data_IF_544474310313
#
_entry.id   IF_544474310313
#
_cell.length_a   1.000
_cell.length_b   1.000
_cell.length_c   1.000
_cell.angle_alpha   90.00
_cell.angle_beta   90.00
_cell.angle_gamma   90.00
#
_symmetry.space_group_name_H-M   'P 1'
#
loop_
_entity.id
_entity.type
_entity.pdbx_description
1 polymer ?
#
# COMPACT_ATOMS: atom_id res chain seq x y z
N UNK A 1 19.63 -10.59 3.47
CA UNK A 1 19.59 -10.30 1.91
C UNK A 1 20.41 -9.48 1.53
N UNK A 2 21.17 -9.85 0.02
CA UNK A 2 21.84 -8.63 -0.60
C UNK A 2 21.35 -7.36 -0.78
N UNK A 3 21.95 -6.34 -0.56
CA UNK A 3 21.15 -5.54 -0.83
C UNK A 3 20.76 -4.97 -2.41
N UNK A 4 21.24 -6.01 -3.22
CA UNK A 4 21.20 -6.14 -4.53
C UNK A 4 19.22 -6.40 -5.25
N UNK A 5 19.53 -7.52 -4.62
CA UNK A 5 18.24 -8.69 -3.90
C UNK A 5 16.93 -7.59 -3.99
N UNK A 6 17.11 -7.08 -2.44
CA UNK A 6 15.90 -6.09 -1.95
C UNK A 6 15.85 -5.21 -3.12
N UNK A 7 16.45 -4.66 -3.68
CA UNK A 7 16.53 -3.54 -4.51
C UNK A 7 15.70 -3.99 -6.14
N UNK A 8 16.00 -5.28 -6.46
CA UNK A 8 15.07 -5.81 -7.77
C UNK A 8 13.87 -6.40 -7.42
N UNK A 9 13.68 -6.96 -5.67
CA UNK A 9 12.45 -6.95 -5.22
C UNK A 9 11.15 -5.88 -5.36
N UNK A 10 11.98 -5.07 -4.64
CA UNK A 10 11.22 -3.57 -4.18
C UNK A 10 11.09 -3.04 -6.02
N UNK A 11 11.67 -3.06 -7.03
CA UNK A 11 11.29 -2.54 -8.43
C UNK A 11 10.13 -3.66 -8.70
N UNK A 12 10.38 -5.01 -8.43
CA UNK A 12 9.44 -5.71 -9.12
C UNK A 12 8.07 -5.29 -8.50
N UNK A 13 7.82 -5.10 -7.04
CA UNK A 13 6.73 -4.63 -6.02
C UNK A 13 6.19 -3.67 -6.58
N UNK A 14 6.98 -2.13 -7.07
CA UNK A 14 6.64 -1.36 -8.06
C UNK A 14 5.94 -1.21 -9.34
N UNK A 15 6.69 -2.11 -9.81
CA UNK A 15 6.01 -1.84 -10.89
C UNK A 15 4.40 -2.50 -10.81
N UNK A 16 4.47 -3.54 -10.35
CA UNK A 16 3.05 -4.69 -9.76
C UNK A 16 2.20 -3.42 -8.87
N UNK A 17 2.18 -2.77 -8.30
CA UNK A 17 1.46 -1.53 -8.20
C UNK A 17 1.14 -0.98 -9.27
N UNK A 18 2.25 -0.52 -9.90
CA UNK A 18 1.46 0.30 -11.01
C UNK A 18 0.55 -0.35 -11.97
N UNK A 19 0.75 -1.46 -11.98
CA UNK A 19 0.11 -2.14 -13.20
C UNK A 19 -1.34 -2.59 -12.68
N UNK A 20 -1.65 -2.93 -11.35
CA UNK A 20 -2.48 -3.12 -10.60
C UNK A 20 -3.68 -1.75 -10.11
N UNK A 21 -2.81 -0.43 -10.01
CA UNK A 21 -3.54 0.83 -9.59
C UNK A 21 -4.11 1.12 -10.90
N UNK A 22 -3.35 1.38 -12.58
CA UNK A 22 -3.74 2.00 -13.06
C UNK A 22 -4.43 1.16 -14.55
N UNK A 23 -4.28 -0.39 -14.63
CA UNK A 23 -4.68 -1.07 -15.46
C UNK A 23 -5.76 -2.01 -14.99
N UNK A 24 -5.82 -2.94 -14.05
CA UNK A 24 -6.53 -3.76 -13.42
C UNK A 24 -7.34 -3.19 -12.30
N UNK A 25 -7.31 -1.77 -12.32
CA UNK A 25 -8.70 -1.39 -10.99
C UNK A 25 -10.51 -0.92 -11.60
N UNK A 26 -10.69 -2.24 -10.61
CA UNK A 26 -12.35 -2.09 -11.30
C UNK A 26 -12.98 -0.83 -11.30
N UNK A 27 -13.26 0.03 -12.38
CA UNK A 27 -14.26 1.06 -12.38
C UNK A 27 -15.80 0.55 -11.87
N UNK A 28 -16.22 0.71 -10.89
CA UNK A 28 -18.00 0.85 -11.12
C UNK A 28 -18.74 2.12 -11.17
N UNK A 29 -19.71 2.40 -10.72
CA UNK A 29 -20.62 3.50 -11.43
C UNK A 29 -20.37 4.56 -9.92
N UNK A 30 -20.58 3.68 -8.61
CA UNK A 30 -20.32 3.93 -7.40
C UNK A 30 -19.36 4.26 -6.92
N UNK A 31 -18.20 3.33 -6.78
CA UNK A 31 -16.75 2.65 -6.35
C UNK A 31 -15.68 2.42 -7.43
N UNK A 32 -14.40 3.48 -7.23
CA UNK A 32 -13.10 2.05 -7.98
C UNK A 32 -12.32 1.91 -6.87
N UNK A 33 -13.00 0.45 -7.35
CA UNK A 33 -11.70 -0.56 -6.55
C UNK A 33 -10.74 -0.77 -7.28
N UNK A 34 -9.37 0.16 -6.54
CA UNK A 34 -7.97 -0.74 -6.51
C UNK A 34 -7.12 -1.46 -5.95
N UNK A 35 -6.54 -2.20 -6.13
CA UNK A 35 -5.46 -3.34 -5.56
C UNK A 35 -4.03 -2.42 -5.16
N UNK A 36 -3.65 -1.63 -5.75
CA UNK A 36 -2.33 -0.37 -5.34
C UNK A 36 -1.78 -0.80 -4.10
N UNK A 37 -2.86 -1.39 -2.32
CA UNK A 37 -2.56 -1.66 -1.37
C UNK A 37 -1.46 -2.98 -1.47
N UNK A 38 -1.70 -4.20 -2.36
CA UNK A 38 -1.34 -5.47 -1.88
C UNK A 38 0.18 -4.98 -1.99
N UNK A 39 0.68 -4.91 -3.18
CA UNK A 39 2.29 -4.56 -3.53
C UNK A 39 2.32 -4.36 -2.43
N UNK A 40 2.39 -2.75 -1.90
CA UNK A 40 2.78 -1.78 -0.83
C UNK A 40 2.68 -2.71 0.35
N UNK A 41 1.67 -3.21 0.89
CA UNK A 41 2.03 -4.35 2.27
C UNK A 41 2.86 -5.37 1.88
N UNK A 42 2.35 -5.97 0.75
CA UNK A 42 3.80 -6.71 0.70
C UNK A 42 4.97 -6.60 1.02
N UNK A 43 5.21 -4.95 0.48
CA UNK A 43 7.06 -4.54 0.53
C UNK A 43 7.45 -4.10 1.95
N UNK A 44 5.98 -3.89 2.60
CA UNK A 44 6.63 -3.50 3.75
C UNK A 44 6.64 -4.83 4.79
N UNK A 45 5.66 -5.99 4.93
CA UNK A 45 5.58 -6.64 4.91
C UNK A 45 7.20 -7.73 5.01
N UNK A 46 7.69 -7.51 4.17
CA UNK A 46 9.17 -8.18 3.90
C UNK A 46 10.46 -7.00 4.22
N UNK A 47 10.45 -6.14 3.88
CA UNK A 47 11.19 -5.30 4.28
C UNK A 47 11.73 -4.20 4.94
N UNK A 48 10.08 -3.89 5.91
CA UNK A 48 9.78 -3.36 7.43
C UNK A 48 9.30 -1.77 6.26
N UNK A 49 9.50 -0.99 8.24
CA UNK A 49 8.65 0.45 7.60
C UNK A 49 9.43 1.47 6.73
N UNK A 50 10.73 1.50 6.74
CA UNK A 50 11.55 2.79 5.83
C UNK A 50 11.40 1.80 4.84
N UNK A 51 11.66 0.74 4.00
CA UNK A 51 11.41 0.31 2.73
C UNK A 51 10.43 0.47 2.23
N UNK A 52 9.52 -0.15 3.00
CA UNK A 52 7.96 -0.06 2.65
C UNK A 52 7.46 1.27 2.34
N UNK A 53 7.76 2.42 3.20
CA UNK A 53 7.53 3.44 2.77
C UNK A 53 8.20 4.27 1.64
N UNK A 54 9.33 4.32 1.23
CA UNK A 54 10.26 4.14 0.06
C UNK A 54 9.51 3.71 -1.31
N UNK A 55 9.90 2.78 -0.91
CA UNK A 55 8.58 1.86 -1.87
C UNK A 55 7.17 2.41 -2.82
N UNK A 56 6.40 2.74 -1.85
CA UNK A 56 5.10 3.20 -2.05
C UNK A 56 5.42 4.90 -2.01
N UNK A 57 6.07 5.72 -1.79
CA UNK A 57 6.45 6.79 -2.44
C UNK A 57 7.21 7.02 -3.76
N UNK A 58 7.77 5.81 -3.96
CA UNK A 58 8.58 5.44 -5.41
C UNK A 58 7.45 5.05 -6.06
N UNK A 59 6.43 4.21 -6.36
CA UNK A 59 5.59 3.68 -6.72
C UNK A 59 4.95 5.02 -6.72
N UNK A 60 4.33 6.10 -6.27
CA UNK A 60 3.13 7.25 -6.65
C UNK A 60 4.16 7.93 -7.19
N UNK A 61 5.33 8.28 -7.04
CA UNK A 61 5.89 9.08 -8.23
C UNK A 61 6.28 9.01 -9.90
N UNK A 62 6.72 7.04 -9.77
CA UNK A 62 6.80 6.59 -11.16
C UNK A 62 5.47 6.21 -11.73
N UNK A 63 4.73 6.22 -10.85
CA UNK A 63 2.65 5.87 -11.47
C UNK A 63 2.41 7.42 -12.24
N UNK A 64 2.27 8.27 -11.55
CA UNK A 64 1.85 9.61 -12.04
C UNK A 64 3.08 9.73 -13.41
N UNK A 65 4.22 9.64 -13.40
CA UNK A 65 5.22 9.87 -14.44
C UNK A 65 4.85 9.17 -15.65
N UNK A 66 4.20 7.91 -15.37
CA UNK A 66 4.16 6.40 -16.72
C UNK A 66 2.27 6.63 -16.81
N UNK A 67 1.80 7.10 -16.22
CA UNK A 67 0.18 7.18 -16.12
C UNK A 67 -0.63 7.67 -15.37
N UNK A 68 -0.95 9.42 -15.31
CA UNK A 68 -0.81 10.44 -14.76
C UNK A 68 -2.42 10.63 -15.06
N UNK A 69 -3.40 9.98 -14.00
CA UNK A 69 -4.79 10.21 -13.80
C UNK A 69 -4.82 11.15 -13.16
N UNK A 70 -4.68 12.53 -12.80
CA UNK A 70 -4.93 14.06 -12.51
C UNK A 70 -3.71 14.51 -12.53
N UNK A 71 -3.70 15.74 -11.84
CA UNK A 71 -2.70 16.43 -11.11
C UNK A 71 -1.70 15.80 -10.42
N UNK A 72 -0.51 15.90 -10.49
CA UNK A 72 0.55 15.45 -9.34
C UNK A 72 0.36 16.52 -8.30
N UNK A 73 0.38 15.80 -7.13
CA UNK A 73 0.43 16.88 -5.91
C UNK A 73 1.55 16.15 -5.33
N UNK A 74 2.89 16.51 -4.40
CA UNK A 74 3.34 15.94 -3.74
C UNK A 74 3.04 15.19 -2.32
N UNK A 75 1.75 15.77 -1.52
CA UNK A 75 1.40 15.27 -0.35
C UNK A 75 0.48 14.47 -0.73
N UNK A 76 0.42 13.39 -2.07
CA UNK A 76 -0.11 12.23 -2.40
C UNK A 76 0.98 11.24 -2.05
N UNK A 77 2.56 11.59 -2.62
CA UNK A 77 3.47 11.12 -2.05
C UNK A 77 3.86 10.73 -0.59
N UNK A 78 3.27 11.79 0.09
CA UNK A 78 3.57 11.71 1.55
C UNK A 78 2.71 10.93 1.78
N UNK A 79 1.49 11.05 1.91
CA UNK A 79 -0.02 9.93 2.04
C UNK A 79 0.72 8.28 1.62
N UNK A 80 1.11 8.50 0.47
CA UNK A 80 1.78 7.03 -0.03
C UNK A 80 2.74 6.46 1.08
N UNK A 81 4.15 7.20 1.12
CA UNK A 81 4.77 7.30 2.28
C UNK A 81 4.25 6.18 3.55
N UNK A 82 3.36 7.49 3.98
CA UNK A 82 3.25 6.90 5.45
C UNK A 82 2.54 5.76 5.60
N UNK A 83 1.81 5.49 4.75
CA UNK A 83 0.86 4.26 4.50
C UNK A 83 1.69 2.66 4.11
N UNK A 84 3.34 3.17 3.53
CA UNK A 84 4.31 2.34 3.43
C UNK A 84 4.87 1.87 4.97
N UNK A 85 5.01 3.23 5.77
CA UNK A 85 5.60 2.79 7.15
C UNK A 85 4.74 2.21 8.13
N UNK A 86 3.03 2.55 7.90
CA UNK A 86 2.07 2.29 8.83
C UNK A 86 2.16 0.75 8.72
N UNK A 87 2.15 0.41 7.56
CA UNK A 87 2.29 -1.54 7.08
C UNK A 87 2.94 -1.88 7.21
N UNK A 88 4.31 -1.76 7.68
CA UNK A 88 6.06 -2.00 7.74
C UNK A 88 5.48 -2.22 9.82
N UNK A 89 5.24 -0.58 10.42
CA UNK A 89 5.16 -1.09 12.15
C UNK A 89 4.27 -1.88 12.16
N UNK A 90 2.84 -2.37 11.92
CA UNK A 90 2.05 -3.49 12.37
C UNK A 90 2.33 -4.31 12.27
N UNK A 91 3.13 -4.91 10.75
CA UNK A 91 2.93 -6.29 10.13
C UNK A 91 4.62 -6.71 9.82
N UNK A 92 5.67 -5.93 10.21
CA UNK A 92 6.79 -6.56 9.81
C UNK A 92 7.40 -7.12 11.19
N UNK A 93 7.50 -8.45 10.72
CA UNK A 93 8.38 -9.47 11.64
C UNK A 93 7.40 -9.74 12.69
N UNK A 94 5.98 -9.69 12.28
CA UNK A 94 4.80 -9.75 13.47
C UNK A 94 4.35 -11.14 13.16
N UNK A 95 3.32 -11.56 13.98
CA UNK A 95 2.24 -12.64 12.90
C UNK A 95 1.49 -11.47 12.03
N UNK A 96 0.82 -12.10 11.01
CA UNK A 96 0.07 -11.60 10.20
C UNK A 96 -1.15 -12.41 10.56
N UNK A 97 -2.15 -11.91 11.51
CA UNK A 97 -3.17 -12.24 11.71
C UNK A 97 -4.34 -11.10 11.63
N UNK A 98 -5.59 -11.32 11.16
CA UNK A 98 -6.81 -10.60 10.69
C UNK A 98 -6.86 -9.56 11.96
N UNK A 99 -6.70 -9.74 12.53
CA UNK A 99 -6.67 -8.19 13.73
C UNK A 99 -5.55 -7.29 13.54
N UNK A 100 -4.29 -8.08 13.32
CA UNK A 100 -3.24 -6.77 13.00
C UNK A 100 -4.00 -6.01 11.74
N UNK A 101 -3.93 -7.07 11.05
CA UNK A 101 -4.53 -6.60 9.55
C UNK A 101 -5.32 -5.97 9.32
N UNK A 102 -6.78 -5.91 10.21
CA UNK A 102 -7.40 -4.60 9.94
C UNK A 102 -6.93 -3.39 11.04
N UNK A 103 -6.25 -3.44 12.03
CA UNK A 103 -5.58 -2.55 13.06
C UNK A 103 -5.34 -1.58 11.27
N UNK A 104 -4.08 -1.90 11.03
CA UNK A 104 -3.41 -1.39 9.80
C UNK A 104 -4.07 -0.67 9.14
N UNK A 105 -5.31 -1.24 8.49
CA UNK A 105 -5.59 -0.73 7.22
C UNK A 105 -6.68 0.47 8.13
N UNK A 106 -7.03 0.19 9.33
CA UNK A 106 -8.35 1.08 9.64
C UNK A 106 -7.66 1.99 10.29
N UNK A 107 -6.02 2.47 10.44
CA UNK A 107 -5.11 3.42 10.55
C UNK A 107 -5.15 4.07 9.52
N UNK A 108 -4.70 3.49 8.56
CA UNK A 108 -4.68 4.02 7.30
C UNK A 108 -5.75 4.59 6.31
N UNK A 109 -6.89 3.77 6.48
CA UNK A 109 -8.12 4.66 5.97
C UNK A 109 -8.56 5.76 6.78
N UNK A 110 -8.60 5.70 7.63
CA UNK A 110 -9.19 6.71 8.85
C UNK A 110 -7.98 8.11 8.62
N UNK A 111 -6.74 8.07 8.95
CA UNK A 111 -5.94 8.98 8.84
C UNK A 111 -5.22 9.60 7.52
N UNK A 112 -5.24 8.41 6.51
CA UNK A 112 -4.05 8.51 5.18
C UNK A 112 -5.56 8.90 4.69
N UNK A 113 -6.17 7.73 4.11
CA UNK A 113 -7.25 8.29 2.89
C UNK A 113 -8.70 9.16 3.16
N UNK A 114 -8.91 9.16 4.32
CA UNK A 114 -10.01 9.80 4.49
C UNK A 114 -9.78 11.03 5.42
N UNK A 115 -8.48 11.43 5.91
CA UNK A 115 -7.49 12.08 6.70
C UNK A 115 -7.06 13.14 4.95
N UNK A 116 -5.99 13.02 5.08
CA UNK A 116 -4.84 13.91 4.37
C UNK A 116 -5.51 13.49 3.11
N UNK A 117 -5.69 12.65 2.28
CA UNK A 117 -5.81 12.53 0.72
C UNK A 117 -7.07 13.05 0.70
N UNK A 118 -8.32 13.45 1.68
CA UNK A 118 -9.07 14.29 1.46
C UNK A 118 -8.49 15.84 1.38
N UNK A 119 -7.81 16.00 2.29
CA UNK A 119 -7.36 17.61 2.19
C UNK A 119 -6.51 17.76 0.78
N UNK A 120 -5.54 16.94 0.57
CA UNK A 120 -5.11 17.31 -1.25
C UNK A 120 -6.05 17.39 -1.75
N UNK A 121 -6.94 16.78 -1.91
CA UNK A 121 -8.05 16.91 -2.62
C UNK A 121 -8.74 17.81 -2.67
N UNK A 122 -9.24 18.50 -1.83
CA UNK A 122 -9.39 19.95 -1.26
C UNK A 122 -9.11 20.65 -1.58
N UNK A 123 -7.92 20.89 -1.66
CA UNK A 123 -6.37 21.77 -2.10
C UNK A 123 -6.75 22.35 -3.48
N UNK A 124 -6.49 20.75 -4.24
CA UNK A 124 -6.58 20.75 -5.92
C UNK A 124 -8.03 21.03 -6.47
N UNK A 125 -8.76 21.20 -5.81
CA UNK A 125 -9.83 20.65 -6.52
C UNK A 125 -10.89 22.58 -6.30
N UNK A 126 -10.24 23.16 -5.11
CA UNK A 126 -10.66 24.16 -4.62
C UNK A 126 -11.80 24.32 -3.79
N UNK A 127 -12.46 22.76 -3.76
CA UNK A 127 -14.00 22.46 -3.05
C UNK A 127 -13.53 22.40 -1.37
N UNK A 128 -14.63 22.62 -0.68
CA UNK A 128 -14.64 22.61 0.68
C UNK A 128 -14.39 21.33 1.46
N UNK A 129 -13.91 20.80 2.21
CA UNK A 129 -13.05 19.54 2.50
C UNK A 129 -14.42 18.64 3.03
N UNK A 130 -15.68 19.18 3.69
CA UNK A 130 -16.56 18.86 4.32
C UNK A 130 -17.61 18.61 3.01
N UNK A 131 -17.74 18.96 1.68
CA UNK A 131 -17.92 18.57 0.54
C UNK A 131 -17.31 16.97 -0.43
N UNK A 132 -16.30 17.34 0.03
CA UNK A 132 -15.30 15.97 -0.61
C UNK A 132 -15.26 14.34 0.20
N UNK A 133 -15.48 14.92 1.03
CA UNK A 133 -15.14 13.63 2.53
C UNK A 133 -16.49 12.81 2.32
N UNK A 134 -17.57 12.95 2.24
CA UNK A 134 -19.25 12.11 2.19
C UNK A 134 -18.45 11.09 0.96
N UNK A 135 -18.33 11.21 -0.01
CA UNK A 135 -18.30 10.37 -1.06
C UNK A 135 -16.64 9.55 -0.72
N UNK A 136 -16.18 10.34 -0.43
CA UNK A 136 -14.73 9.31 0.18
C UNK A 136 -14.94 8.26 1.51
N UNK A 137 -15.28 9.09 2.29
CA UNK A 137 -16.17 7.77 3.28
C UNK A 137 -16.66 6.66 2.98
N UNK A 138 -17.81 6.77 2.33
CA UNK A 138 -18.79 5.76 1.50
C UNK A 138 -17.56 4.60 0.69
N UNK A 139 -16.76 4.94 -0.21
CA UNK A 139 -15.70 4.55 -1.05
C UNK A 139 -14.66 3.96 -0.10
N UNK A 140 -13.98 4.53 0.85
CA UNK A 140 -13.39 3.82 1.85
C UNK A 140 -14.03 2.68 2.99
N UNK A 141 -14.74 3.39 3.48
CA UNK A 141 -15.96 1.79 3.95
C UNK A 141 -15.69 0.52 3.29
N UNK A 142 -16.41 0.83 2.10
CA UNK A 142 -16.57 0.11 1.14
C UNK A 142 -15.13 -1.28 0.89
N UNK A 143 -14.23 -0.27 0.76
CA UNK A 143 -12.89 -0.63 0.25
C UNK A 143 -11.93 -1.28 1.84
N UNK A 144 -12.31 -1.04 2.80
CA UNK A 144 -12.26 -1.77 4.21
C UNK A 144 -11.96 -2.91 4.34
N UNK A 145 -13.74 -3.49 4.62
CA UNK A 145 -12.86 -5.33 4.65
C UNK A 145 -11.95 -5.94 2.97
N UNK A 146 -12.86 -5.05 1.81
CA UNK A 146 -11.62 -6.07 0.59
C UNK A 146 -10.38 -6.03 0.73
N UNK A 147 -9.47 -4.65 1.33
CA UNK A 147 -8.34 -4.68 1.81
C UNK A 147 -7.74 -6.02 2.61
N UNK A 148 -8.43 -6.05 3.73
CA UNK A 148 -8.32 -6.53 4.83
C UNK A 148 -8.34 -8.12 4.61
N UNK A 149 -9.49 -8.61 3.44
CA UNK A 149 -9.25 -10.02 3.41
C UNK A 149 -8.44 -10.07 2.06
N UNK A 150 -7.81 -9.36 1.38
CA UNK A 150 -7.42 -9.49 0.34
C UNK A 150 -5.55 -9.53 0.80
N UNK A 151 -5.29 -8.88 1.75
CA UNK A 151 -4.31 -8.83 2.32
C UNK A 151 -3.61 -9.70 3.41
N UNK A 152 -5.05 -10.03 3.71
CA UNK A 152 -4.78 -11.56 4.82
C UNK A 152 -4.63 -12.92 4.10
N UNK A 153 -6.13 -13.26 2.94
CA UNK A 153 -5.65 -14.36 1.61
C UNK A 153 -4.31 -14.18 0.91
N UNK A 154 -4.12 -12.92 0.26
CA UNK A 154 -2.42 -13.35 -0.36
C UNK A 154 -1.56 -13.53 0.76
N UNK A 155 -1.49 -12.74 1.79
CA UNK A 155 -0.20 -13.57 2.62
C UNK A 155 -0.42 -14.71 3.15
N UNK A 156 -1.37 -15.49 3.32
CA UNK A 156 -2.27 -16.66 3.60
C UNK A 156 -1.57 -17.60 2.58
N UNK A 157 -1.45 -17.64 0.99
CA UNK A 157 -1.12 -18.17 0.15
C UNK A 157 -0.13 -17.74 -0.28
N UNK A 158 0.94 -17.00 -0.57
CA UNK A 158 1.97 -16.41 -1.56
C UNK A 158 3.01 -15.76 -0.19
N UNK A 159 2.72 -15.07 1.22
CA UNK A 159 3.43 -14.67 2.20
C UNK A 159 4.37 -15.88 2.64
N UNK A 160 3.78 -16.64 3.09
CA UNK A 160 4.21 -18.36 3.39
C UNK A 160 5.01 -19.04 2.62
N UNK A 161 5.09 -18.92 1.37
CA UNK A 161 5.88 -19.45 0.18
C UNK A 161 7.26 -18.92 0.70
N UNK A 162 6.95 -17.80 0.72
CA UNK A 162 8.01 -16.64 -0.08
C UNK A 162 9.21 -16.20 1.53
N UNK A 163 8.53 -16.51 2.52
CA UNK A 163 8.97 -16.45 4.06
C UNK A 163 9.64 -17.78 3.87
N UNK A 164 9.35 -19.43 3.87
CA UNK A 164 9.98 -20.06 3.81
C UNK A 164 11.10 -20.04 2.58
N UNK A 165 10.89 -19.93 1.26
CA UNK A 165 11.85 -20.24 0.64
C UNK A 165 13.24 -19.30 0.32
N UNK A 166 12.92 -17.75 0.73
CA UNK A 166 13.38 -16.42 0.38
C UNK A 166 14.20 -16.12 1.65
N UNK A 167 13.65 -16.11 2.64
CA UNK A 167 13.75 -15.78 4.01
C UNK A 167 14.17 -16.60 5.10
N UNK A 168 13.98 -17.96 5.12
CA UNK A 168 14.42 -18.68 5.60
C UNK A 168 15.67 -19.15 5.57
N UNK A 169 15.67 -19.60 4.18
CA UNK A 169 17.10 -19.32 3.17
C UNK A 169 18.72 -18.65 3.37
N UNK A 170 18.08 -18.01 3.28
CA UNK A 170 18.86 -16.63 3.71
C UNK A 170 19.26 -16.14 5.20
N UNK A 171 18.45 -16.60 6.24
CA UNK A 171 18.28 -17.03 7.57
C UNK A 171 19.82 -18.02 8.27
N UNK A 172 19.51 -19.27 7.57
CA UNK A 172 20.12 -20.66 7.41
C UNK A 172 21.53 -20.50 6.55
N UNK A 173 21.76 -19.71 5.77
CA UNK A 173 23.36 -19.53 4.68
C UNK A 173 23.83 -18.66 5.55
N UNK A 174 23.65 -17.86 6.62
CA UNK A 174 24.60 -16.45 7.32
C UNK A 174 24.11 -17.10 8.94
N UNK A 175 23.59 -18.26 9.72
CA UNK A 175 23.28 -18.61 10.92
C UNK A 175 25.50 -18.99 11.11
N UNK A 176 25.63 -18.60 11.87
CA UNK A 176 27.27 -18.93 12.54
C UNK A 176 27.25 -20.78 13.05
#
# INVERSE_FOLDING_TARGET
MKKTNILVLMSLLISLEIILTRFLAIQTPIVRIGFGFLPIAFSSILFGPIIGGITAALADILGMIIAPKGPYFPGFTISALITGIVYGIFLFQKPKSLTRISLASCIIILFINIGLNTLWVSILTGNPFFAVLPPRIIKELAMFPIQVVVIYTAWKYTGTYIEMHYLNAAKKKYSP
#
